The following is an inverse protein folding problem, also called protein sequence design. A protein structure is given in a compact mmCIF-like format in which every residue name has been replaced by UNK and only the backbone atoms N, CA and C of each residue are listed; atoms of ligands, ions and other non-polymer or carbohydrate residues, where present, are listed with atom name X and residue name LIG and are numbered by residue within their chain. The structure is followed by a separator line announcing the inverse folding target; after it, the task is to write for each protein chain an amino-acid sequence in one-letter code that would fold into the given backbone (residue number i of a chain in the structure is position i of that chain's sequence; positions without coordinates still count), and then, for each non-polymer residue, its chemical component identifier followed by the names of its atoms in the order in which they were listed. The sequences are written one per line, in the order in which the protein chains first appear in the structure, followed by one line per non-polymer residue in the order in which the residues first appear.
data_IF_524844399088
#
_entry.id   IF_524844399088
#
_cell.length_a   1.000
_cell.length_b   1.000
_cell.length_c   1.000
_cell.angle_alpha   90.00
_cell.angle_beta   90.00
_cell.angle_gamma   90.00
#
_symmetry.space_group_name_H-M   'P 1'
#
loop_
_entity.id
_entity.type
_entity.pdbx_description
1 polymer ?
#
# COMPACT_ATOMS: atom_id res chain seq x y z
N UNK A 1 -3.60 -3.04 7.41
CA UNK A 1 -4.28 -2.24 7.22
C UNK A 1 -3.36 -0.67 7.69
N UNK A 2 -2.79 -0.68 9.03
CA UNK A 2 -2.31 0.30 9.06
C UNK A 2 -0.84 0.78 8.22
N UNK A 3 -0.04 -0.13 8.01
CA UNK A 3 1.31 0.32 6.99
C UNK A 3 0.47 0.01 5.39
N UNK A 4 -0.46 -0.31 5.78
CA UNK A 4 -0.72 -0.47 3.83
C UNK A 4 -1.61 0.89 3.52
N UNK A 5 -2.36 1.48 4.65
CA UNK A 5 -2.93 2.94 4.75
C UNK A 5 -1.61 3.79 4.37
N UNK A 6 -0.94 3.92 5.53
CA UNK A 6 0.24 5.17 5.20
C UNK A 6 0.91 4.79 4.26
N UNK A 7 1.56 3.87 3.59
CA UNK A 7 1.91 3.83 2.16
C UNK A 7 1.11 4.36 0.90
N UNK A 8 -0.53 4.01 1.14
CA UNK A 8 -1.36 4.83 0.83
C UNK A 8 -1.21 6.56 0.27
N UNK A 9 -1.04 6.49 1.70
CA UNK A 9 -1.68 8.26 1.75
C UNK A 9 -0.34 8.93 1.70
N UNK A 10 0.37 8.12 1.75
CA UNK A 10 1.56 8.81 1.78
C UNK A 10 2.12 9.55 0.15
N UNK A 11 1.87 8.25 -0.51
CA UNK A 11 1.60 8.46 -1.97
C UNK A 11 0.60 9.88 -2.21
N UNK A 12 -0.13 9.60 -1.70
CA UNK A 12 -1.76 10.43 -2.50
C UNK A 12 -1.08 11.95 -2.20
N UNK A 13 -0.69 12.34 -1.16
CA UNK A 13 -0.22 13.33 -0.14
C UNK A 13 0.69 13.83 -1.29
N UNK A 14 2.25 13.30 -0.93
CA UNK A 14 3.59 14.03 -2.04
C UNK A 14 4.09 13.59 -3.54
N UNK A 15 3.03 12.44 -3.48
CA UNK A 15 3.53 11.96 -5.04
C UNK A 15 3.29 13.36 -6.21
N UNK A 16 2.43 13.83 -6.41
CA UNK A 16 2.36 15.29 -6.99
C UNK A 16 3.49 16.16 -6.92
N UNK A 17 4.41 16.33 -5.73
CA UNK A 17 5.27 17.29 -5.38
C UNK A 17 6.55 16.49 -5.79
N UNK A 18 6.70 15.47 -5.43
CA UNK A 18 7.89 14.45 -5.89
C UNK A 18 7.75 14.35 -7.55
N UNK A 19 6.99 14.37 -8.37
CA UNK A 19 6.71 14.32 -9.70
C UNK A 19 7.27 16.41 -10.14
N UNK A 20 6.61 17.01 -9.53
CA UNK A 20 6.96 18.31 -9.77
C UNK A 20 8.83 18.46 -9.74
N UNK A 21 9.06 17.87 -8.15
CA UNK A 21 10.26 17.94 -8.50
C UNK A 21 11.81 17.14 -9.16
N UNK A 22 10.95 15.85 -9.71
CA UNK A 22 11.31 15.04 -11.19
C UNK A 22 11.21 16.05 -12.20
N UNK A 23 10.69 17.44 -12.64
CA UNK A 23 10.75 18.16 -13.68
C UNK A 23 9.71 17.81 -14.62
N UNK A 24 8.54 17.30 -14.13
CA UNK A 24 7.12 16.82 -14.41
C UNK A 24 6.24 18.49 -14.12
N UNK A 25 5.64 18.73 -15.50
CA UNK A 25 4.76 20.02 -15.25
C UNK A 25 3.75 19.56 -14.26
N UNK A 26 3.20 20.75 -13.53
CA UNK A 26 2.47 20.62 -12.54
C UNK A 26 1.03 19.82 -12.95
N UNK A 27 0.10 20.19 -13.99
CA UNK A 27 -0.25 19.84 -14.31
C UNK A 27 -0.71 18.34 -14.52
N UNK A 28 0.62 18.24 -15.25
CA UNK A 28 0.52 16.24 -15.72
C UNK A 28 0.56 15.20 -14.47
N UNK A 29 1.46 16.14 -13.08
CA UNK A 29 1.20 15.32 -12.15
C UNK A 29 -0.53 14.80 -11.06
N UNK A 30 -1.21 15.01 -11.68
CA UNK A 30 -2.61 14.52 -11.20
C UNK A 30 -3.10 13.59 -11.99
N UNK A 31 -2.84 13.57 -13.41
CA UNK A 31 -2.88 12.23 -14.49
C UNK A 31 -2.19 11.01 -13.95
N UNK A 32 -0.86 11.03 -13.26
CA UNK A 32 -0.38 9.80 -12.16
C UNK A 32 -0.68 9.29 -11.57
N UNK A 33 -1.24 9.96 -10.62
CA UNK A 33 -2.58 9.97 -9.34
C UNK A 33 -3.64 9.26 -10.07
N UNK A 34 -4.27 9.83 -10.61
CA UNK A 34 -5.58 9.30 -11.47
C UNK A 34 -5.40 8.09 -12.23
N UNK A 35 -4.22 7.78 -12.76
CA UNK A 35 -3.94 6.54 -13.04
C UNK A 35 -3.23 5.34 -12.33
N UNK A 36 -3.04 5.65 -11.23
CA UNK A 36 -2.81 4.98 -9.65
C UNK A 36 -4.27 4.28 -9.67
N UNK A 37 -5.20 5.18 -9.49
CA UNK A 37 -6.35 5.58 -8.84
C UNK A 37 -7.54 4.38 -9.79
N UNK A 38 -7.24 4.84 -10.74
CA UNK A 38 -8.16 4.05 -12.00
C UNK A 38 -7.91 2.45 -12.43
N UNK A 39 -6.52 2.42 -12.20
CA UNK A 39 -5.78 0.92 -12.01
C UNK A 39 -6.69 0.05 -10.42
N UNK A 40 -6.46 0.71 -9.71
CA UNK A 40 -7.18 0.23 -8.02
C UNK A 40 -8.14 -0.38 -8.34
N UNK A 41 -9.35 0.55 -8.81
CA UNK A 41 -10.48 -0.32 -8.59
C UNK A 41 -10.49 -1.37 -9.02
N UNK A 42 -10.36 -2.19 -10.61
CA UNK A 42 -10.75 -3.47 -10.63
C UNK A 42 -10.16 -3.80 -10.02
N UNK A 43 -8.93 -4.12 -9.89
CA UNK A 43 -7.81 -4.90 -8.96
C UNK A 43 -8.93 -5.11 -6.99
N UNK A 44 -9.54 -4.04 -6.90
CA UNK A 44 -10.22 -4.05 -5.29
C UNK A 44 -11.28 -4.83 -5.61
N UNK A 45 -11.84 -4.72 -6.75
CA UNK A 45 -13.20 -5.63 -6.73
C UNK A 45 -13.09 -7.21 -7.08
N UNK A 46 -11.35 -7.46 -7.94
CA UNK A 46 -11.21 -8.90 -8.34
C UNK A 46 -10.25 -9.79 -7.49
N UNK A 47 -9.71 -8.74 -6.33
CA UNK A 47 -8.49 -9.70 -5.51
C UNK A 47 -9.32 -10.52 -4.81
N UNK A 48 -11.02 -10.14 -3.70
CA UNK A 48 -11.38 -11.39 -2.57
C UNK A 48 -11.37 -12.71 -3.95
N UNK A 49 -11.73 -12.17 -5.22
CA UNK A 49 -12.21 -13.14 -5.36
C UNK A 49 -11.14 -14.39 -5.99
N UNK A 50 -10.07 -13.56 -6.00
CA UNK A 50 -8.59 -14.58 -6.38
C UNK A 50 -8.66 -15.57 -5.25
N UNK A 51 -8.40 -14.02 -4.29
CA UNK A 51 -7.60 -14.90 -2.72
C UNK A 51 -8.46 -15.83 -2.44
N UNK A 52 -9.99 -15.62 -2.40
CA UNK A 52 -11.06 -16.93 -1.60
C UNK A 52 -10.60 -18.13 -2.53
N UNK A 53 -10.58 -18.17 -3.75
CA UNK A 53 -9.63 -19.25 -4.56
C UNK A 53 -8.54 -19.86 -4.25
N UNK A 54 -7.41 -19.21 -3.61
CA UNK A 54 -6.31 -19.66 -3.04
C UNK A 54 -5.96 -20.47 -1.96
N UNK A 55 -5.49 -21.55 -1.72
CA UNK A 55 -5.06 -22.18 -0.69
C UNK A 55 -4.35 -21.55 -0.05
N UNK A 56 -3.42 -20.64 -0.49
CA UNK A 56 -2.24 -20.07 0.65
C UNK A 56 -2.18 -18.86 0.31
N UNK A 57 -2.40 -17.71 1.31
CA UNK A 57 -2.34 -16.55 0.65
C UNK A 57 -1.24 -15.60 0.78
N UNK A 58 -0.30 -16.62 1.48
CA UNK A 58 1.37 -16.21 1.15
C UNK A 58 1.75 -15.74 0.26
N UNK A 59 1.63 -16.60 -0.96
CA UNK A 59 2.06 -15.87 -2.67
C UNK A 59 1.59 -14.97 -3.13
N UNK A 60 0.21 -14.40 -2.49
CA UNK A 60 0.06 -13.12 -2.98
C UNK A 60 0.62 -11.70 -1.92
N UNK A 61 1.12 -12.50 -0.76
CA UNK A 61 1.61 -11.06 0.17
C UNK A 61 2.93 -11.21 -0.61
N UNK A 62 3.67 -11.96 -0.56
CA UNK A 62 4.91 -11.77 -1.30
C UNK A 62 4.99 -11.30 -2.61
N UNK A 63 3.87 -11.81 -4.02
CA UNK A 63 3.83 -10.75 -5.02
C UNK A 63 3.66 -9.16 -4.49
N UNK A 64 2.63 -9.20 -4.05
CA UNK A 64 2.31 -7.47 -3.39
C UNK A 64 3.28 -7.22 -2.71
N UNK A 65 3.96 -7.23 -1.85
CA UNK A 65 4.91 -6.71 -1.25
C UNK A 65 6.49 -6.46 -2.09
N UNK A 66 6.32 -7.58 -3.02
CA UNK A 66 7.33 -7.43 -4.28
C UNK A 66 7.13 -5.79 -5.22
N UNK A 67 5.83 -6.26 -5.49
CA UNK A 67 5.13 -5.15 -6.73
C UNK A 67 5.58 -3.72 -5.50
N UNK A 68 5.39 -3.43 -4.38
CA UNK A 68 5.36 -2.14 -3.57
C UNK A 68 6.70 -2.22 -3.72
N UNK A 69 7.48 -2.63 -3.15
CA UNK A 69 8.91 -2.62 -3.24
C UNK A 69 9.69 -2.26 -4.59
N UNK A 70 9.60 -2.89 -5.88
CA UNK A 70 9.75 -2.66 -6.98
C UNK A 70 9.67 -1.00 -6.99
N UNK A 71 8.27 -0.73 -7.18
CA UNK A 71 7.62 0.41 -7.53
C UNK A 71 8.31 1.90 -6.81
N UNK A 72 8.21 1.61 -5.52
CA UNK A 72 8.93 2.36 -4.49
C UNK A 72 10.47 2.57 -5.00
N UNK A 73 11.09 1.47 -4.47
CA UNK A 73 12.88 2.22 -5.58
C UNK A 73 12.76 2.70 -6.63
N UNK A 74 11.75 2.32 -7.60
CA UNK A 74 11.85 2.59 -9.22
C UNK A 74 11.47 4.37 -9.14
N UNK A 75 10.82 4.75 -8.26
CA UNK A 75 10.87 6.13 -7.75
C UNK A 75 11.82 6.82 -7.04
N UNK A 76 12.17 5.84 -6.53
CA UNK A 76 13.56 6.28 -5.39
C UNK A 76 14.96 7.04 -6.60
N UNK A 77 15.15 6.14 -8.25
CA UNK A 77 15.92 5.70 -8.74
C UNK A 77 15.86 6.26 -9.67
N UNK A 78 14.75 5.64 -10.43
CA UNK A 78 14.48 6.04 -12.14
C UNK A 78 13.43 7.58 -12.09
N UNK A 79 13.10 8.04 -11.10
CA UNK A 79 12.61 9.36 -11.13
C UNK A 79 11.18 9.75 -12.08
N UNK A 80 11.46 10.46 -13.36
CA UNK A 80 10.48 10.28 -14.36
C UNK A 80 10.54 9.20 -15.61
N UNK A 81 11.84 8.32 -15.27
CA UNK A 81 11.64 7.19 -16.02
C UNK A 81 10.36 6.18 -15.76
N UNK A 82 9.63 5.93 -16.74
CA UNK A 82 8.42 4.87 -16.61
C UNK A 82 7.58 5.09 -15.70
N UNK A 83 6.98 6.75 -15.33
CA UNK A 83 6.32 6.56 -14.47
C UNK A 83 4.64 6.57 -14.56
N UNK A 84 3.93 6.19 -15.26
CA UNK A 84 3.06 5.60 -15.97
C UNK A 84 2.77 4.06 -15.87
N UNK A 85 4.01 3.32 -16.03
CA UNK A 85 4.11 1.77 -15.90
C UNK A 85 4.31 2.12 -14.49
N UNK A 86 5.17 2.83 -13.69
CA UNK A 86 5.50 2.54 -12.26
C UNK A 86 3.96 2.65 -11.13
N UNK A 87 2.99 4.08 -11.58
CA UNK A 87 1.68 4.51 -11.22
C UNK A 87 0.59 3.02 -11.41
N UNK A 88 0.88 2.38 -12.47
CA UNK A 88 -0.22 1.21 -12.82
C UNK A 88 0.30 0.05 -11.71
N UNK A 89 1.95 -0.12 -11.52
CA UNK A 89 2.23 -1.36 -10.60
C UNK A 89 1.77 -0.97 -9.14
N UNK A 90 1.50 0.47 -8.80
CA UNK A 90 1.47 1.14 -7.41
C UNK A 90 0.13 0.83 -7.56
N UNK A 91 -0.88 1.31 -8.50
CA UNK A 91 -2.07 0.64 -8.48
C UNK A 91 -2.71 -0.46 -8.45
N UNK A 92 -1.96 -1.57 -8.82
CA UNK A 92 -1.95 -3.15 -8.79
C UNK A 92 -1.82 -3.52 -7.19
N UNK A 93 -0.28 -3.03 -6.72
CA UNK A 93 -0.29 -3.41 -5.81
C UNK A 93 -0.97 -2.60 -4.40
N UNK A 94 -1.35 -1.26 -4.69
CA UNK A 94 -2.09 -1.09 -3.56
C UNK A 94 -3.31 -1.73 -3.34
N UNK A 95 -4.48 -1.90 -4.60
CA UNK A 95 -5.90 -2.51 -4.51
C UNK A 95 -5.50 -4.13 -4.06
N UNK A 96 -4.41 -4.73 -4.57
CA UNK A 96 -4.78 -6.03 -4.21
C UNK A 96 -4.21 -5.88 -2.76
N UNK A 97 -3.17 -5.15 -1.84
CA UNK A 97 -2.97 -5.26 -0.77
C UNK A 97 -4.39 -4.68 0.39
N UNK A 98 -5.24 -3.72 -0.42
CA UNK A 98 -6.34 -3.15 0.73
C UNK A 98 -7.26 -4.58 0.82
N UNK A 99 -7.39 -4.95 -0.42
CA UNK A 99 -8.25 -6.05 -0.66
C UNK A 99 -8.38 -7.17 0.74
N UNK A 100 -6.82 -7.55 -0.35
CA UNK A 100 -6.77 -9.02 0.85
C UNK A 100 -6.46 -8.12 2.42
N UNK A 101 -6.06 -7.49 3.12
CA UNK A 101 -6.10 -6.91 4.26
C UNK A 101 -7.75 -6.59 5.12
N UNK A 102 -8.45 -6.26 4.01
CA UNK A 102 -10.52 -6.67 4.65
C UNK A 102 -10.74 -8.02 4.39
N UNK A 103 -9.84 -8.83 3.21
CA UNK A 103 -10.21 -10.22 3.44
C UNK A 103 -9.75 -10.89 4.80
N UNK A 104 -8.65 -10.74 5.18
CA UNK A 104 -8.09 -11.72 6.37
C UNK A 104 -9.20 -11.50 7.63
N UNK A 105 -9.68 -9.87 7.73
CA UNK A 105 -10.85 -9.74 8.49
C UNK A 105 -11.72 -10.69 8.52
N UNK A 106 -12.15 -10.74 7.46
CA UNK A 106 -13.28 -12.39 7.19
C UNK A 106 -13.09 -13.86 7.31
N UNK A 107 -11.75 -13.78 6.64
CA UNK A 107 -11.00 -15.00 7.06
C UNK A 107 -10.46 -15.79 7.88
N UNK A 108 -10.65 -14.70 9.21
CA UNK A 108 -9.83 -15.19 10.47
C UNK A 108 -10.83 -14.72 11.87
N UNK A 109 -12.67 -14.92 11.55
CA UNK A 109 -13.12 -14.72 12.46
C UNK A 109 -14.12 -15.72 11.76
N UNK A 110 -14.73 -16.43 13.01
CA UNK A 110 -15.65 -17.51 13.07
C UNK A 110 -17.24 -16.71 12.85
N UNK A 111 -17.61 -15.72 12.96
CA UNK A 111 -18.32 -14.96 13.41
C UNK A 111 -18.52 -13.42 12.55
N UNK A 112 -19.63 -13.08 11.44
CA UNK A 112 -19.65 -11.99 10.90
C UNK A 112 -19.63 -10.37 11.91
N UNK A 113 -20.88 -10.84 12.96
CA UNK A 113 -20.71 -9.92 14.44
C UNK A 113 -19.11 -9.73 14.57
N UNK A 114 -18.67 -10.35 14.43
CA UNK A 114 -16.76 -10.32 15.35
C UNK A 114 -15.88 -9.72 14.43
N UNK A 115 -16.00 -10.12 12.78
CA UNK A 115 -15.37 -9.61 11.75
C UNK A 115 -15.46 -8.22 11.92
N UNK A 116 -17.01 -7.78 11.95
CA UNK A 116 -16.99 -6.43 12.07
C UNK A 116 -16.39 -5.93 13.12
N UNK A 117 -16.27 -6.42 14.44
CA UNK A 117 -15.51 -5.56 15.53
C UNK A 117 -14.00 -5.37 15.67
N UNK A 118 -13.42 -6.37 14.84
CA UNK A 118 -11.67 -6.50 14.54
C UNK A 118 -11.65 -5.70 13.49
N UNK A 119 -12.44 -5.64 12.33
CA UNK A 119 -12.20 -4.61 11.26
C UNK A 119 -12.67 -3.16 11.48
N UNK A 120 -13.43 -2.89 12.38
CA UNK A 120 -13.22 -1.62 13.01
C UNK A 120 -11.77 -1.30 13.65
N UNK A 121 -11.60 -2.28 14.91
CA UNK A 121 -10.66 -1.87 15.77
C UNK A 121 -9.29 -2.03 15.09
N UNK A 122 -8.80 -2.49 13.73
CA UNK A 122 -8.28 -2.69 13.15
C UNK A 122 -7.75 -1.54 12.48
N UNK A 123 -8.82 -1.03 11.45
CA UNK A 123 -8.97 0.46 10.86
C UNK A 123 -9.06 1.43 11.74
N UNK A 124 -9.23 1.63 12.69
CA UNK A 124 -9.34 2.84 13.78
C UNK A 124 -7.48 2.79 14.49
N UNK A 125 -6.79 1.91 14.66
CA UNK A 125 -5.35 1.94 15.28
C UNK A 125 -4.64 2.05 13.77
N UNK A 126 -5.50 1.30 12.68
CA UNK A 126 -4.51 1.10 11.45
C UNK A 126 -4.34 2.35 10.83
N UNK A 127 -5.69 3.96 10.35
CA UNK A 127 -5.32 4.50 10.26
C UNK A 127 -4.49 6.12 11.45
N UNK A 128 -4.76 5.69 12.48
CA UNK A 128 -4.01 6.19 13.40
C UNK A 128 -2.34 6.25 12.99
N UNK A 129 -2.31 4.84 12.82
CA UNK A 129 -0.79 4.52 12.40
C UNK A 129 -0.57 5.51 11.05
N UNK A 130 -1.62 5.45 10.02
CA UNK A 130 -1.35 6.23 8.87
C UNK A 130 -1.19 7.58 8.89
N UNK A 131 -1.99 7.90 9.59
CA UNK A 131 -1.87 9.36 9.78
C UNK A 131 -0.47 10.06 10.14
N UNK A 132 0.15 9.62 10.63
CA UNK A 132 1.80 9.84 11.27
C UNK A 132 2.81 9.45 9.57
N UNK A 133 2.43 8.94 8.81
CA UNK A 133 2.93 8.96 7.45
C UNK A 133 3.58 10.26 6.28
N UNK A 134 2.57 10.79 6.37
CA UNK A 134 3.03 11.92 5.71
C UNK A 134 3.35 12.71 6.26
N UNK A 135 3.38 13.24 7.41
CA UNK A 135 4.16 14.14 8.07
C UNK A 135 5.28 13.52 8.42
N UNK A 136 5.86 12.42 8.38
CA UNK A 136 7.41 11.62 8.74
C UNK A 136 7.94 11.37 7.18
N UNK A 137 7.36 11.31 5.75
CA UNK A 137 7.43 11.25 4.39
C UNK A 137 7.91 12.88 4.37
N UNK A 138 7.64 13.65 4.36
CA UNK A 138 7.87 15.08 3.74
C UNK A 138 8.91 15.58 5.21
N UNK A 139 8.87 15.29 6.49
CA UNK A 139 9.81 15.65 7.20
C UNK A 139 11.47 15.19 6.57
N UNK A 140 11.36 13.73 6.16
CA UNK A 140 12.48 13.14 5.52
C UNK A 140 12.82 13.98 4.44
N UNK A 141 11.96 14.29 3.50
CA UNK A 141 12.93 15.03 2.45
C UNK A 141 13.15 16.46 2.93
N UNK A 142 12.40 17.13 3.51
CA UNK A 142 13.49 18.09 4.54
C UNK A 142 14.93 17.97 4.71
N UNK A 143 15.05 16.95 4.79
CA UNK A 143 16.20 16.67 5.60
C UNK A 143 16.97 16.73 3.86
N UNK A 144 16.84 15.34 3.35
CA UNK A 144 16.90 14.99 1.85
C UNK A 144 16.37 15.35 0.93
N UNK A 145 16.81 16.29 0.50
CA UNK A 145 16.16 17.17 -0.61
C UNK A 145 15.70 16.23 -1.86
N UNK A 146 16.88 15.11 -2.18
CA UNK A 146 16.80 14.31 -3.42
C UNK A 146 15.56 13.09 -2.79
N UNK A 147 14.08 13.40 -2.38
CA UNK A 147 12.97 11.93 -2.21
C UNK A 147 13.69 10.92 -1.42
N UNK A 148 15.13 10.07 -1.55
CA UNK A 148 15.14 8.86 -1.32
C UNK A 148 14.98 8.21 0.08
N UNK A 149 15.24 9.48 0.88
CA UNK A 149 15.11 8.99 2.61
C UNK A 149 13.40 8.52 2.36
N UNK A 150 12.42 9.59 2.02
CA UNK A 150 11.20 9.29 2.09
C UNK A 150 10.94 8.15 1.64
N UNK A 151 10.97 7.92 0.50
CA UNK A 151 11.03 6.57 -0.72
C UNK A 151 11.68 5.46 0.45
N UNK A 152 12.85 5.34 1.16
CA UNK A 152 13.79 4.52 1.71
C UNK A 152 12.46 4.16 3.27
N UNK A 153 11.83 5.36 4.16
CA UNK A 153 11.14 4.63 4.61
C UNK A 153 9.71 4.45 4.59
N UNK A 154 9.06 4.42 3.13
CA UNK A 154 8.45 3.59 2.59
C UNK A 154 8.25 2.20 2.06
N UNK A 155 9.71 1.91 1.53
CA UNK A 155 10.47 0.42 1.33
C UNK A 155 10.27 -0.20 2.65
N UNK A 156 10.46 0.53 3.92
CA UNK A 156 11.20 0.14 5.45
C UNK A 156 9.64 -0.25 5.79
N UNK A 157 8.38 0.46 5.78
CA UNK A 157 6.64 -0.03 6.02
C UNK A 157 6.67 -0.65 5.14
N UNK A 158 6.91 -0.90 4.00
CA UNK A 158 6.44 -2.20 3.20
C UNK A 158 7.20 -3.26 3.47
N UNK A 159 8.89 -3.51 4.15
CA UNK A 159 9.23 -4.50 4.75
C UNK A 159 8.67 -5.09 5.77
N UNK A 160 8.16 -4.72 7.10
CA UNK A 160 7.00 -4.37 7.50
C UNK A 160 5.77 -5.20 7.67
N UNK A 161 5.11 -4.49 6.47
CA UNK A 161 3.89 -4.93 5.98
C UNK A 161 4.16 -6.84 5.48
N UNK A 162 4.82 -6.84 5.11
CA UNK A 162 5.27 -8.08 4.45
C UNK A 162 5.84 -9.24 5.67
N UNK A 163 6.23 -8.96 6.77
CA UNK A 163 6.83 -9.58 7.95
C UNK A 163 5.37 -9.85 8.57
N UNK A 164 4.43 -8.79 8.76
CA UNK A 164 3.34 -9.10 9.61
C UNK A 164 2.05 -9.69 8.40
N UNK A 165 1.66 -9.27 7.53
CA UNK A 165 1.38 -9.82 6.32
C UNK A 165 1.43 -11.56 6.67
N UNK A 166 2.55 -12.20 6.63
CA UNK A 166 3.31 -13.29 6.42
C UNK A 166 2.41 -14.22 7.60
N UNK A 167 2.71 -13.39 8.80
CA UNK A 167 1.84 -13.64 10.22
C UNK A 167 0.61 -14.19 9.77
N UNK A 168 -0.11 -12.97 9.43
CA UNK A 168 -1.56 -13.15 9.48
C UNK A 168 -1.77 -14.12 8.83
N UNK A 169 -1.22 -14.77 7.91
CA UNK A 169 -1.57 -15.74 6.54
C UNK A 169 -1.51 -17.43 6.91
N UNK A 170 -1.03 -17.29 8.47
CA UNK A 170 -1.39 -18.48 8.97
C UNK A 170 -2.79 -18.31 9.13
N UNK A 171 -3.05 -19.76 8.78
CA UNK A 171 -4.08 -20.18 9.15
C UNK A 171 -4.63 -20.88 10.50
N UNK A 172 -4.78 -19.59 11.18
CA UNK A 172 -5.43 -19.52 12.89
C UNK A 172 -6.57 -18.40 12.85
N UNK A 173 -7.53 -18.90 13.56
CA UNK A 173 -8.24 -18.09 14.05
C UNK A 173 -7.92 -17.09 14.83
N UNK A 174 -8.34 -15.65 14.88
CA UNK A 174 -8.38 -15.27 16.19
C UNK A 174 -8.93 -15.34 17.09
N UNK A 175 -10.00 -16.24 17.14
CA UNK A 175 -10.88 -16.72 18.45
C UNK A 175 -10.65 -18.31 18.54
N UNK A 176 -10.52 -18.72 19.81
CA UNK A 176 -10.30 -20.41 20.11
C UNK A 176 -11.77 -20.58 19.33
#
# INVERSE_FOLDING_TARGET
MGLQSLFYYCLVTWLPAVLTDYHMQENDTGWVLFVIQITMIPVTFCSPVIANKMKNQKLLIVFICSLMLISTLMFAWLKSQWIYGNAIMIGLANGLSFSLAILFFSLRTKSTANAIKISGMAQSVGYLIAAFGPPVFGKLHDWDESWRSSFYFLSFSVMLMFYFGMKAARMKYVEE
#
